data_IF_337385995370
#
_entry.id   IF_337385995370
#
_cell.length_a   1.000
_cell.length_b   1.000
_cell.length_c   1.000
_cell.angle_alpha   90.00
_cell.angle_beta   90.00
_cell.angle_gamma   90.00
#
_symmetry.space_group_name_H-M   'P 1'
#
loop_
_entity.id
_entity.type
_entity.pdbx_description
1 polymer ?
#
# COMPACT_ATOMS: atom_id res chain seq x y z
N UNK A 1 12.92 -6.54 6.88
CA UNK A 1 11.30 -6.30 7.57
C UNK A 1 11.11 -7.57 6.71
N UNK A 2 10.51 -9.00 7.22
CA UNK A 2 9.79 -10.53 6.95
C UNK A 2 8.54 -9.85 6.23
N UNK A 3 8.37 -10.75 5.18
CA UNK A 3 7.06 -10.38 4.10
C UNK A 3 6.09 -10.57 4.42
N UNK A 4 5.58 -11.58 5.78
CA UNK A 4 4.55 -11.10 6.64
C UNK A 4 3.97 -10.22 7.10
N UNK A 5 4.93 -9.57 8.04
CA UNK A 5 4.67 -8.35 8.78
C UNK A 5 4.48 -7.61 7.23
N UNK A 6 5.26 -7.72 6.30
CA UNK A 6 4.79 -6.55 5.22
C UNK A 6 3.33 -6.47 4.26
N UNK A 7 2.96 -8.01 4.42
CA UNK A 7 1.29 -8.44 4.05
C UNK A 7 0.21 -8.16 4.99
N UNK A 8 0.58 -8.18 5.94
CA UNK A 8 -0.53 -7.56 6.86
C UNK A 8 0.07 -6.02 6.96
N UNK A 9 0.63 -5.36 7.08
CA UNK A 9 0.64 -3.95 7.09
C UNK A 9 0.09 -3.70 5.90
N UNK A 10 0.27 -3.96 5.21
CA UNK A 10 -0.39 -3.89 3.38
C UNK A 10 -1.89 -4.22 3.54
N UNK A 11 -2.43 -5.13 4.18
CA UNK A 11 -3.76 -5.80 3.93
C UNK A 11 -4.20 -4.48 5.08
N UNK A 12 -3.92 -4.02 6.23
CA UNK A 12 -4.32 -3.04 6.74
C UNK A 12 -4.95 -1.50 6.76
N UNK A 13 -3.84 -1.30 5.79
CA UNK A 13 -3.67 0.36 4.96
C UNK A 13 -4.89 0.02 3.78
N UNK A 14 -4.85 -1.44 3.50
CA UNK A 14 -5.80 -1.33 1.78
C UNK A 14 -7.14 -1.12 2.00
N UNK A 15 -7.59 -1.81 3.53
CA UNK A 15 -8.72 -2.01 4.38
C UNK A 15 -8.85 -0.54 4.69
N UNK A 16 -8.33 0.06 5.24
CA UNK A 16 -8.60 1.45 5.75
C UNK A 16 -8.87 2.49 4.12
N UNK A 17 -7.97 2.21 3.03
CA UNK A 17 -7.95 3.10 1.65
C UNK A 17 -9.75 2.04 1.31
N UNK A 18 -9.76 0.80 1.45
CA UNK A 18 -11.16 0.60 0.51
C UNK A 18 -12.23 1.31 1.54
N UNK A 19 -11.69 1.80 2.78
CA UNK A 19 -13.16 1.86 3.53
C UNK A 19 -13.57 3.69 3.29
N UNK A 20 -12.92 4.30 2.55
CA UNK A 20 -12.25 5.71 2.51
C UNK A 20 -11.99 6.68 3.49
N UNK A 21 -11.41 5.84 4.20
CA UNK A 21 -10.77 6.65 5.58
C UNK A 21 -9.21 6.32 5.28
N UNK A 22 -8.65 7.23 4.30
CA UNK A 22 -7.31 7.70 3.95
C UNK A 22 -7.17 8.92 4.02
N UNK A 23 -5.74 8.95 5.24
CA UNK A 23 -5.60 10.33 5.96
C UNK A 23 -4.46 10.37 5.12
N UNK A 24 -3.28 11.73 5.52
CA UNK A 24 -2.65 12.33 4.95
C UNK A 24 -0.89 10.82 5.53
N UNK A 25 -1.55 10.51 7.30
CA UNK A 25 -0.56 9.84 7.37
C UNK A 25 -0.75 7.79 6.84
N UNK A 26 -2.10 7.57 6.62
CA UNK A 26 -2.41 6.41 5.53
C UNK A 26 -1.78 6.38 4.33
N UNK A 27 -1.49 7.95 3.66
CA UNK A 27 -1.04 7.84 2.44
C UNK A 27 0.16 8.27 2.49
N UNK A 28 1.06 8.18 3.48
CA UNK A 28 2.35 8.27 3.84
C UNK A 28 2.88 6.70 4.26
N UNK A 29 2.30 6.39 4.80
CA UNK A 29 2.23 5.03 5.67
C UNK A 29 2.38 3.97 4.00
N UNK A 30 1.55 4.48 3.54
CA UNK A 30 1.41 3.72 1.95
C UNK A 30 2.17 3.91 0.83
N UNK A 31 3.03 5.10 1.07
CA UNK A 31 4.00 5.09 0.33
C UNK A 31 5.43 4.67 0.64
N UNK A 32 5.61 4.85 1.91
CA UNK A 32 7.01 3.89 2.48
C UNK A 32 6.44 3.07 2.28
N UNK A 33 5.60 1.97 2.27
CA UNK A 33 5.73 0.30 2.05
C UNK A 33 5.41 -0.07 0.52
N UNK A 34 5.01 0.83 -0.22
CA UNK A 34 5.24 0.46 -1.55
C UNK A 34 6.47 0.90 -1.92
N UNK A 35 7.15 2.04 -1.40
CA UNK A 35 8.69 2.27 -1.86
C UNK A 35 9.46 0.74 -1.27
N UNK A 36 8.98 0.61 -0.12
CA UNK A 36 9.71 -0.69 0.32
C UNK A 36 9.46 -2.07 -0.10
N UNK A 37 8.31 -2.36 -1.22
CA UNK A 37 8.08 -3.58 -1.96
C UNK A 37 8.87 -3.11 -3.43
N UNK A 38 9.31 -2.36 -3.55
CA UNK A 38 10.10 -1.61 -4.33
C UNK A 38 11.11 -1.95 -4.44
N UNK A 39 11.67 -2.13 -3.48
CA UNK A 39 13.08 -2.29 -2.81
C UNK A 39 13.30 -3.63 -2.25
N UNK A 40 12.00 -4.27 -2.59
CA UNK A 40 11.86 -5.91 -2.38
C UNK A 40 12.35 -6.56 -4.04
N UNK A 41 12.00 -7.72 -3.71
CA UNK A 41 12.78 -8.87 -5.17
C UNK A 41 11.15 -8.58 -6.35
N UNK A 42 11.26 -9.03 -7.16
CA UNK A 42 10.23 -9.04 -7.91
C UNK A 42 9.39 -9.67 -7.73
N UNK A 43 9.58 -11.08 -6.91
CA UNK A 43 8.21 -11.35 -6.19
C UNK A 43 7.55 -10.84 -5.50
N UNK A 44 7.75 -9.91 -4.88
CA UNK A 44 7.20 -8.91 -4.12
C UNK A 44 6.35 -8.05 -4.40
N UNK A 45 7.14 -7.59 -5.62
CA UNK A 45 6.11 -6.45 -6.68
C UNK A 45 5.34 -7.36 -7.23
N UNK A 46 5.13 -8.32 -7.74
CA UNK A 46 4.18 -9.15 -8.38
C UNK A 46 2.84 -9.27 -7.65
N UNK A 47 3.64 -10.05 -6.07
CA UNK A 47 2.64 -10.28 -4.99
C UNK A 47 1.50 -8.79 -5.12
N UNK A 48 2.09 -8.08 -4.92
CA UNK A 48 1.62 -6.59 -3.95
C UNK A 48 1.16 -5.68 -5.11
N UNK A 49 1.21 -6.41 -6.45
CA UNK A 49 1.03 -5.14 -8.11
C UNK A 49 -0.22 -5.16 -7.63
N UNK A 50 -1.44 -5.63 -7.48
CA UNK A 50 -2.52 -5.27 -7.95
C UNK A 50 -3.38 -4.48 -6.64
N UNK A 51 -2.67 -4.54 -4.96
CA UNK A 51 -2.64 -3.87 -4.28
C UNK A 51 -2.37 -2.30 -3.91
N UNK A 52 -0.79 -2.20 -4.61
CA UNK A 52 -0.81 -1.25 -4.94
C UNK A 52 -1.17 -0.11 -5.64
N UNK A 53 -1.45 -0.88 -6.78
CA UNK A 53 -2.31 0.12 -7.81
C UNK A 53 -3.39 0.45 -7.41
N UNK A 54 -4.45 -0.54 -6.56
CA UNK A 54 -5.63 0.48 -5.92
C UNK A 54 -5.71 0.69 -4.95
N UNK A 55 -4.58 1.08 -4.48
CA UNK A 55 -3.98 2.15 -3.07
C UNK A 55 -3.30 3.34 -3.66
N UNK A 56 -3.02 3.18 -4.92
CA UNK A 56 -2.51 4.72 -5.48
C UNK A 56 -3.64 4.85 -6.21
N UNK A 57 -4.48 4.34 -7.10
CA UNK A 57 -5.76 5.26 -7.80
C UNK A 57 -6.62 5.83 -6.01
N UNK A 58 -6.65 5.24 -5.25
CA UNK A 58 -7.73 5.94 -3.81
C UNK A 58 -6.81 7.08 -3.25
N UNK A 59 -5.79 6.64 -3.32
CA UNK A 59 -4.98 8.28 -2.85
C UNK A 59 -5.00 9.22 -4.07
N UNK A 60 -4.58 8.53 -5.13
CA UNK A 60 -5.17 9.79 -6.40
C UNK A 60 -6.19 10.67 -6.22
N UNK A 61 -7.45 9.73 -5.65
CA UNK A 61 -8.60 10.21 -5.32
C UNK A 61 -9.06 11.10 -4.68
N UNK A 62 -8.32 11.20 -3.81
CA UNK A 62 -8.56 11.99 -2.65
C UNK A 62 -7.34 13.27 -3.01
N UNK A 63 -6.82 13.65 -3.49
CA UNK A 63 -6.29 15.25 -4.31
C UNK A 63 -7.25 15.75 -4.88
N UNK A 64 -8.31 14.90 -5.14
CA UNK A 64 -9.21 15.79 -6.51
C UNK A 64 -10.80 16.54 -5.78
#
# INVERSE_FOLDING_TARGET
MGMEKLERKMKRLYKQVKSGKVTEEIADEMADMMDTIENMGSEAKEKFADMMDDMKKSISKMKK
#
